data_IF_020074141111
#
_entry.id   IF_020074141111
#
_cell.length_a   1.000
_cell.length_b   1.000
_cell.length_c   1.000
_cell.angle_alpha   90.00
_cell.angle_beta   90.00
_cell.angle_gamma   90.00
#
_symmetry.space_group_name_H-M   'P 1'
#
loop_
_entity.id
_entity.type
_entity.pdbx_description
1 polymer ?
#
# COMPACT_ATOMS: atom_id res chain seq x y z
N UNK A 1 23.66 12.41 12.38
CA UNK A 1 22.79 12.74 13.39
C UNK A 1 22.00 11.88 13.15
N UNK A 2 21.60 10.98 13.98
CA UNK A 2 20.43 10.12 14.42
C UNK A 2 18.84 10.57 14.64
N UNK A 3 18.39 11.21 13.49
CA UNK A 3 16.89 12.26 13.49
C UNK A 3 15.95 10.97 13.96
N UNK A 4 16.04 9.96 13.92
CA UNK A 4 15.22 8.60 14.18
C UNK A 4 15.23 8.10 15.80
N UNK A 5 14.25 8.88 16.72
CA UNK A 5 14.32 8.04 18.11
C UNK A 5 14.18 6.68 18.53
N UNK A 6 14.58 6.17 18.60
CA UNK A 6 14.32 4.46 18.74
C UNK A 6 13.23 4.21 19.92
N UNK A 7 12.20 3.97 19.45
CA UNK A 7 10.81 4.16 20.35
C UNK A 7 10.19 2.75 21.24
N UNK A 8 11.19 1.73 20.49
CA UNK A 8 10.69 0.29 21.05
C UNK A 8 11.52 -0.48 22.26
N UNK A 9 10.93 -0.86 23.51
CA UNK A 9 11.45 -1.56 24.71
C UNK A 9 11.76 -3.21 24.12
N UNK A 10 11.48 -3.47 22.82
CA UNK A 10 12.23 -4.65 22.28
C UNK A 10 12.43 -4.58 21.00
N UNK A 11 13.46 -4.34 21.37
CA UNK A 11 14.64 -4.16 19.64
C UNK A 11 14.85 -5.85 19.43
N UNK A 12 14.10 -5.78 18.66
CA UNK A 12 14.44 -7.13 17.65
C UNK A 12 15.69 -7.13 16.85
N UNK A 13 16.27 -7.90 16.89
CA UNK A 13 18.10 -8.03 16.46
C UNK A 13 17.95 -7.54 15.24
N UNK A 14 18.68 -6.08 14.56
CA UNK A 14 18.91 -5.81 13.31
C UNK A 14 18.99 -7.06 12.17
N UNK A 15 19.81 -8.04 12.63
CA UNK A 15 19.39 -8.95 11.34
C UNK A 15 18.24 -9.88 11.41
N UNK A 16 17.07 -9.84 12.27
CA UNK A 16 16.01 -10.20 12.49
C UNK A 16 14.83 -9.11 11.30
N UNK A 17 15.53 -7.61 11.76
CA UNK A 17 14.45 -6.82 10.91
C UNK A 17 14.94 -7.03 9.30
N UNK A 18 16.06 -7.20 8.95
CA UNK A 18 17.09 -7.42 7.74
C UNK A 18 16.02 -8.51 7.03
N UNK A 19 16.06 -9.68 7.64
CA UNK A 19 15.07 -10.84 7.28
C UNK A 19 13.89 -10.27 6.82
N UNK A 20 13.04 -9.76 7.72
CA UNK A 20 11.41 -9.12 7.77
C UNK A 20 11.49 -8.60 6.15
N UNK A 21 12.80 -7.87 6.20
CA UNK A 21 12.80 -6.60 4.90
C UNK A 21 12.59 -7.69 3.74
N UNK A 22 13.79 -8.62 3.50
CA UNK A 22 14.04 -9.35 2.35
C UNK A 22 12.84 -10.13 2.62
N UNK A 23 11.97 -10.66 3.30
CA UNK A 23 10.55 -11.35 2.87
C UNK A 23 9.23 -10.70 2.42
N UNK A 24 9.58 -9.34 2.58
CA UNK A 24 9.02 -8.43 2.20
C UNK A 24 8.80 -8.08 0.57
N UNK A 25 10.65 -7.91 0.51
CA UNK A 25 10.81 -7.89 -1.31
C UNK A 25 10.62 -8.84 -1.97
N UNK A 26 10.61 -10.63 -1.46
CA UNK A 26 9.95 -11.73 -2.02
C UNK A 26 8.58 -11.99 -2.08
N UNK A 27 8.00 -11.51 -1.02
CA UNK A 27 6.37 -11.23 -1.15
C UNK A 27 6.09 -10.39 -2.37
N UNK A 28 6.67 -9.15 -2.57
CA UNK A 28 6.35 -8.11 -3.41
C UNK A 28 6.66 -8.57 -4.58
N UNK A 29 7.65 -9.34 -5.23
CA UNK A 29 7.96 -9.64 -6.46
C UNK A 29 7.01 -11.25 -6.73
N UNK A 30 6.49 -12.07 -5.77
CA UNK A 30 5.61 -13.15 -6.43
C UNK A 30 4.12 -12.64 -6.84
N UNK A 31 4.35 -13.24 -7.68
CA UNK A 31 2.41 -12.84 -9.05
C UNK A 31 1.44 -13.67 -8.31
N UNK A 32 1.48 -13.51 -7.67
CA UNK A 32 -0.19 -14.90 -6.46
C UNK A 32 -0.93 -13.96 -6.48
N UNK A 33 -2.38 -14.07 -6.44
CA UNK A 33 -3.21 -12.79 -6.43
C UNK A 33 -3.11 -12.45 -4.42
N UNK A 34 -3.56 -11.18 -4.39
CA UNK A 34 -3.63 -10.74 -2.70
C UNK A 34 -4.73 -9.94 -2.88
N UNK A 35 -5.33 -9.44 -1.71
CA UNK A 35 -6.35 -8.58 -1.55
C UNK A 35 -6.44 -7.47 -2.41
N UNK A 36 -5.03 -6.72 -2.54
CA UNK A 36 -4.91 -5.70 -3.23
C UNK A 36 -5.46 -5.74 -4.67
N UNK A 37 -5.09 -7.01 -5.25
CA UNK A 37 -5.83 -7.32 -7.19
C UNK A 37 -7.02 -7.81 -7.07
N UNK A 38 -7.81 -8.09 -5.91
CA UNK A 38 -9.25 -8.95 -6.14
C UNK A 38 -9.70 -7.32 -5.77
N UNK A 39 -9.36 -6.77 -5.08
CA UNK A 39 -9.85 -4.82 -4.57
C UNK A 39 -9.86 -4.62 -6.42
N UNK A 40 -8.90 -4.37 -6.83
CA UNK A 40 -8.43 -4.08 -8.59
C UNK A 40 -9.96 -4.01 -9.46
N UNK A 41 -9.69 -5.89 -9.13
CA UNK A 41 -11.36 -6.08 -10.09
C UNK A 41 -12.30 -5.89 -9.30
N UNK A 42 -12.98 -5.50 -8.13
CA UNK A 42 -14.24 -5.15 -8.03
C UNK A 42 -14.42 -3.30 -8.34
N UNK A 43 -13.63 -2.62 -7.75
CA UNK A 43 -13.80 -1.23 -7.99
C UNK A 43 -13.72 -0.81 -9.68
N UNK A 44 -12.58 -1.90 -10.12
CA UNK A 44 -12.19 -1.26 -11.68
C UNK A 44 -12.72 -2.36 -13.14
N UNK A 45 -13.04 -3.40 -12.76
CA UNK A 45 -13.70 -3.89 -13.71
C UNK A 45 -12.73 -5.10 -14.33
N UNK A 46 -12.88 -5.85 -14.67
CA UNK A 46 -12.07 -7.08 -15.67
C UNK A 46 -11.45 -6.57 -16.66
N UNK A 47 -11.20 -6.09 -17.31
CA UNK A 47 -10.45 -5.71 -18.08
C UNK A 47 -9.37 -4.67 -17.45
N UNK A 48 -9.51 -3.97 -16.58
CA UNK A 48 -8.47 -2.90 -15.56
C UNK A 48 -7.20 -4.26 -14.95
N UNK A 49 -8.12 -4.77 -14.32
CA UNK A 49 -7.46 -6.03 -13.41
C UNK A 49 -6.48 -7.26 -14.18
N UNK A 50 -7.26 -7.25 -15.41
CA UNK A 50 -6.58 -7.66 -16.79
C UNK A 50 -5.15 -7.37 -16.97
N UNK A 51 -5.10 -6.18 -17.56
CA UNK A 51 -4.07 -5.34 -17.94
C UNK A 51 -3.62 -5.27 -16.78
N UNK A 52 -3.49 -5.22 -15.36
CA UNK A 52 -2.71 -4.35 -14.59
C UNK A 52 -1.66 -5.48 -14.13
N UNK A 53 -2.61 -7.27 -13.30
CA UNK A 53 -2.33 -8.15 -12.49
C UNK A 53 -1.91 -9.48 -13.67
N UNK A 54 -2.26 -9.69 -15.25
CA UNK A 54 -1.79 -10.23 -16.16
C UNK A 54 -0.84 -10.27 -17.23
N UNK A 55 -1.53 -9.07 -17.71
CA UNK A 55 -0.59 -8.82 -18.97
C UNK A 55 0.36 -7.80 -18.46
N UNK A 56 0.88 -6.86 -17.08
CA UNK A 56 1.52 -6.57 -17.05
C UNK A 56 1.42 -4.73 -17.72
N UNK A 57 0.58 -4.58 -18.20
CA UNK A 57 0.63 -3.45 -19.90
C UNK A 57 0.47 -2.34 -18.88
N UNK A 58 -0.14 -2.29 -17.88
CA UNK A 58 0.07 -1.11 -16.50
C UNK A 58 0.47 -1.01 -15.81
N UNK A 59 0.99 0.42 -15.47
CA UNK A 59 2.09 0.44 -13.80
C UNK A 59 1.57 -0.17 -12.74
N UNK A 60 1.85 -0.21 -11.74
CA UNK A 60 1.45 -0.05 -10.35
C UNK A 60 0.78 1.08 -10.19
N UNK A 61 -0.54 1.18 -9.17
CA UNK A 61 -1.38 2.84 -9.28
C UNK A 61 0.18 3.36 -8.31
N UNK A 62 -0.06 4.80 -8.22
CA UNK A 62 1.29 4.89 -7.61
C UNK A 62 0.39 5.67 -6.01
N UNK A 63 1.13 5.06 -5.43
CA UNK A 63 0.94 4.94 -3.70
C UNK A 63 0.12 6.71 -3.70
N UNK A 64 -0.52 6.76 -2.78
CA UNK A 64 -0.73 7.94 -1.74
C UNK A 64 -0.14 8.35 -0.80
N UNK A 65 -0.04 9.99 -0.39
CA UNK A 65 0.78 9.94 0.68
C UNK A 65 -0.05 9.91 1.82
N UNK A 66 -1.16 8.95 1.97
CA UNK A 66 -1.60 8.55 3.20
C UNK A 66 -1.16 7.26 3.02
N UNK A 67 -0.60 6.05 2.05
CA UNK A 67 -0.29 4.97 2.22
C UNK A 67 1.41 5.30 2.26
N UNK A 68 2.00 6.14 1.94
CA UNK A 68 3.26 6.27 2.23
C UNK A 68 3.60 6.36 3.50
N UNK A 69 2.74 7.58 4.21
CA UNK A 69 2.41 7.62 5.77
C UNK A 69 1.97 6.56 6.57
N UNK A 70 1.57 5.57 6.16
CA UNK A 70 1.29 4.25 6.97
C UNK A 70 2.58 3.44 6.34
N UNK A 71 3.23 3.04 5.58
CA UNK A 71 4.68 2.46 5.60
C UNK A 71 5.46 3.19 6.19
N UNK A 72 5.52 4.46 6.40
CA UNK A 72 6.70 4.89 7.32
C UNK A 72 6.29 4.53 8.34
N UNK A 73 4.86 4.72 9.30
CA UNK A 73 4.74 4.44 10.88
C UNK A 73 4.98 3.33 11.08
N UNK A 74 4.12 1.70 9.84
CA UNK A 74 4.61 0.60 10.07
C UNK A 74 6.03 0.57 10.28
N UNK A 75 7.01 1.00 9.51
CA UNK A 75 8.49 0.70 9.51
C UNK A 75 8.89 1.17 10.66
N UNK A 76 8.71 2.43 11.47
CA UNK A 76 9.28 2.93 12.58
C UNK A 76 8.85 1.96 13.94
N UNK A 77 7.65 1.23 13.53
CA UNK A 77 7.33 0.49 14.88
C UNK A 77 7.51 -0.92 14.43
N UNK A 78 8.01 -1.39 13.74
CA UNK A 78 8.50 -2.99 13.73
C UNK A 78 9.90 -3.51 13.26
N UNK A 79 9.79 -2.19 12.34
CA UNK A 79 11.69 -2.72 11.94
C UNK A 79 12.29 -1.04 11.77
N UNK A 80 12.09 -0.71 12.75
CA UNK A 80 12.86 1.03 12.86
C UNK A 80 14.53 1.04 12.53
N UNK A 81 14.97 0.09 13.13
CA UNK A 81 16.92 -0.17 12.65
C UNK A 81 16.77 -0.10 11.03
N UNK A 82 15.89 -0.52 10.16
CA UNK A 82 16.03 -0.53 8.86
C UNK A 82 15.36 0.62 8.33
N UNK A 83 15.57 1.54 8.90
CA UNK A 83 14.86 3.21 8.31
C UNK A 83 16.01 3.73 7.31
N UNK A 84 17.21 3.70 7.56
CA UNK A 84 18.02 4.03 6.81
C UNK A 84 18.78 3.16 5.55
N UNK A 85 18.30 2.31 6.00
CA UNK A 85 17.99 1.44 4.38
C UNK A 85 16.85 1.46 3.36
N UNK A 86 16.18 1.70 3.87
CA UNK A 86 14.50 2.19 3.38
C UNK A 86 14.28 3.50 2.86
N UNK A 87 14.87 4.21 3.73
CA UNK A 87 14.47 5.86 3.73
C UNK A 87 15.73 6.75 3.76
N UNK A 88 15.38 7.77 3.04
CA UNK A 88 16.47 8.71 3.18
C UNK A 88 15.55 9.93 3.47
N UNK A 89 16.11 10.89 4.35
CA UNK A 89 15.27 12.45 4.77
C UNK A 89 16.54 13.68 3.96
N UNK A 90 14.69 14.02 3.21
CA UNK A 90 15.39 14.98 2.26
C UNK A 90 14.92 16.50 2.63
N UNK A 91 16.15 17.26 2.85
CA UNK A 91 15.56 18.86 3.24
C UNK A 91 14.92 19.73 2.15
N UNK A 92 15.02 19.41 1.41
CA UNK A 92 14.60 20.02 -0.14
C UNK A 92 13.17 20.34 -0.16
N UNK A 93 12.21 19.69 0.75
CA UNK A 93 10.81 20.05 -0.03
C UNK A 93 10.21 21.01 0.53
N UNK A 94 11.19 21.98 1.83
CA UNK A 94 10.74 23.13 1.77
C UNK A 94 10.86 24.51 0.64
N UNK A 95 12.26 24.11 0.04
CA UNK A 95 12.56 25.46 -0.95
C UNK A 95 11.37 24.99 -2.50
N UNK A 96 11.53 23.68 -2.79
CA UNK A 96 11.15 23.36 -3.97
C UNK A 96 8.97 22.85 -4.17
N UNK A 97 8.36 23.70 -4.33
CA UNK A 97 7.35 23.59 -4.60
C UNK A 97 6.39 23.86 -5.70
N UNK A 98 5.25 22.75 -6.31
CA UNK A 98 4.29 22.88 -7.01
C UNK A 98 5.14 22.51 -8.08
N UNK A 99 5.18 23.38 -9.47
CA UNK A 99 5.17 22.80 -10.89
C UNK A 99 6.91 22.21 -10.77
N UNK A 100 7.47 22.75 -9.47
CA UNK A 100 9.00 22.55 -10.02
C UNK A 100 9.18 21.32 -8.94
N UNK A 101 8.51 20.84 -8.02
CA UNK A 101 8.59 19.88 -7.55
C UNK A 101 8.13 18.76 -7.93
N UNK A 102 6.85 19.05 -8.93
CA UNK A 102 6.46 17.85 -9.66
C UNK A 102 7.57 17.57 -11.06
N UNK A 103 8.20 18.90 -11.44
CA UNK A 103 8.82 18.00 -12.50
C UNK A 103 10.43 17.57 -11.80
N UNK A 104 10.80 17.68 -11.03
CA UNK A 104 11.52 16.87 -10.28
C UNK A 104 11.55 15.18 -10.15
N UNK A 105 10.07 15.01 -9.18
CA UNK A 105 9.71 14.12 -9.32
C UNK A 105 9.22 12.98 -10.18
N UNK A 106 9.06 13.72 -11.21
CA UNK A 106 8.83 12.92 -12.75
C UNK A 106 10.31 12.55 -13.56
N UNK A 107 11.30 13.62 -13.44
CA UNK A 107 12.52 13.77 -13.79
C UNK A 107 13.57 12.26 -12.91
N UNK A 108 12.71 12.11 -11.82
CA UNK A 108 13.50 10.64 -10.45
C UNK A 108 12.52 9.70 -11.41
N UNK A 109 11.51 9.57 -11.10
CA UNK A 109 10.44 8.49 -11.90
C UNK A 109 11.48 7.61 -13.20
N UNK A 110 11.29 8.88 -14.21
CA UNK A 110 12.12 8.91 -15.67
C UNK A 110 13.55 8.03 -15.08
N UNK A 111 14.65 8.56 -14.42
CA UNK A 111 15.47 8.22 -13.97
C UNK A 111 15.64 6.90 -13.54
N UNK A 112 14.62 6.09 -12.43
CA UNK A 112 14.49 4.96 -12.14
C UNK A 112 13.71 3.84 -12.98
N UNK A 113 13.38 4.14 -14.03
CA UNK A 113 12.94 3.70 -15.13
C UNK A 113 14.24 3.13 -15.98
N UNK A 114 14.85 4.01 -16.22
CA UNK A 114 16.06 3.93 -17.13
C UNK A 114 17.71 3.50 -16.75
N UNK A 115 17.36 2.97 -14.84
CA UNK A 115 18.31 3.07 -13.63
C UNK A 115 18.83 1.41 -14.21
N UNK A 116 20.35 1.40 -14.35
CA UNK A 116 20.77 0.16 -13.76
C UNK A 116 20.96 -0.23 -12.94
N UNK A 117 20.50 -1.19 -11.64
CA UNK A 117 21.29 -1.43 -10.36
C UNK A 117 22.27 -1.70 -10.27
N UNK A 118 23.10 -2.51 -11.20
CA UNK A 118 23.71 -3.28 -11.73
C UNK A 118 25.38 -2.26 -11.76
N UNK A 119 25.30 -1.53 -12.45
CA UNK A 119 26.66 -0.27 -12.84
C UNK A 119 26.43 1.02 -12.49
N UNK A 120 25.10 0.93 -12.07
CA UNK A 120 24.50 2.68 -11.30
C UNK A 120 24.54 3.77 -12.33
N UNK A 121 24.61 2.96 -13.87
CA UNK A 121 24.23 4.21 -15.01
C UNK A 121 22.67 4.20 -15.22
N UNK A 122 22.22 5.42 -16.35
CA UNK A 122 20.63 5.03 -16.88
C UNK A 122 21.07 5.13 -18.21
N UNK A 123 20.37 4.86 -18.89
CA UNK A 123 20.59 3.96 -20.54
C UNK A 123 20.06 5.44 -21.57
N UNK A 124 19.33 6.63 -20.54
CA UNK A 124 19.17 7.55 -21.44
C UNK A 124 19.87 8.85 -20.79
N UNK A 125 20.36 9.79 -21.16
CA UNK A 125 21.10 10.84 -20.74
C UNK A 125 20.00 11.83 -19.81
N UNK A 126 20.87 12.89 -19.41
CA UNK A 126 20.01 13.81 -18.41
C UNK A 126 18.99 15.01 -19.08
N UNK A 127 19.93 15.09 -20.52
CA UNK A 127 19.19 16.19 -21.02
C UNK A 127 17.69 15.70 -21.56
N UNK A 128 17.33 14.39 -21.89
CA UNK A 128 16.16 13.48 -22.24
C UNK A 128 15.54 13.27 -21.21
N UNK A 129 16.18 12.65 -20.03
CA UNK A 129 14.87 12.85 -18.95
C UNK A 129 14.81 14.02 -18.49
N UNK A 130 15.56 15.02 -18.79
CA UNK A 130 14.73 16.94 -18.09
C UNK A 130 13.67 17.10 -19.25
N UNK A 131 13.80 16.86 -20.49
CA UNK A 131 12.58 17.26 -21.59
C UNK A 131 11.92 16.47 -21.61
N UNK A 132 11.96 15.15 -21.35
CA UNK A 132 10.35 14.11 -21.04
C UNK A 132 9.51 14.58 -19.98
N UNK A 133 10.41 14.52 -18.91
CA UNK A 133 9.87 15.03 -17.79
C UNK A 133 8.74 16.62 -18.05
N UNK A 134 10.14 17.91 -18.74
CA UNK A 134 9.09 18.56 -18.64
C UNK A 134 7.93 18.25 -19.92
N UNK A 135 7.88 17.48 -20.60
CA UNK A 135 6.56 17.58 -21.41
C UNK A 135 5.83 16.55 -20.80
N UNK A 136 6.00 15.52 -20.31
CA UNK A 136 4.78 14.15 -19.23
C UNK A 136 4.47 15.78 -18.24
N UNK A 137 5.00 16.94 -17.58
CA UNK A 137 3.99 17.32 -16.69
C UNK A 137 3.46 18.80 -16.96
N UNK A 138 3.91 19.16 -18.34
CA UNK A 138 3.40 20.41 -18.73
C UNK A 138 2.02 20.57 -19.65
N UNK A 139 1.69 19.22 -19.41
CA UNK A 139 0.30 18.76 -20.39
C UNK A 139 -0.52 18.32 -19.88
N UNK A 140 -1.81 18.53 -19.49
CA UNK A 140 -2.85 17.70 -19.33
C UNK A 140 -3.10 16.31 -20.23
N UNK A 141 -3.43 15.58 -18.86
CA UNK A 141 -3.45 14.25 -19.70
C UNK A 141 -4.50 13.60 -20.53
N UNK A 142 -5.51 14.19 -20.68
CA UNK A 142 -7.17 14.34 -20.95
C UNK A 142 -7.33 15.22 -21.96
N UNK A 143 -6.50 16.36 -21.84
CA UNK A 143 -7.20 17.47 -23.18
C UNK A 143 -5.67 17.51 -24.07
N UNK A 144 -4.23 17.32 -23.51
CA UNK A 144 -3.55 17.50 -23.91
C UNK A 144 -3.06 19.26 -23.90
N UNK A 145 -3.99 20.06 -23.66
CA UNK A 145 -3.60 21.21 -23.61
C UNK A 145 -2.27 21.77 -22.05
N UNK A 146 -1.60 22.63 -22.58
CA UNK A 146 -0.74 23.04 -21.52
C UNK A 146 -1.11 24.06 -20.31
N UNK A 147 -0.91 23.23 -19.28
CA UNK A 147 -2.17 23.40 -17.83
C UNK A 147 -0.50 24.22 -17.32
N UNK A 148 0.76 23.63 -17.44
CA UNK A 148 1.60 24.47 -16.73
C UNK A 148 2.89 24.82 -16.93
N UNK A 149 3.60 25.67 -16.61
CA UNK A 149 4.82 26.37 -17.31
C UNK A 149 4.48 26.91 -18.67
N UNK A 150 3.13 27.72 -18.31
CA UNK A 150 2.74 28.21 -19.71
C UNK A 150 3.79 29.47 -19.78
N UNK A 151 4.06 29.59 -21.08
CA UNK A 151 4.95 30.34 -21.86
C UNK A 151 6.36 30.04 -21.60
N UNK A 152 6.38 29.09 -21.02
CA UNK A 152 8.34 28.76 -20.76
C UNK A 152 8.73 27.13 -21.82
N UNK A 153 9.80 27.10 -22.05
CA UNK A 153 9.86 26.24 -22.80
C UNK A 153 11.19 25.24 -21.81
N UNK A 154 11.25 24.09 -21.93
CA UNK A 154 12.31 23.04 -21.26
C UNK A 154 13.59 23.84 -21.01
N UNK A 155 13.84 24.54 -21.77
CA UNK A 155 15.44 25.25 -21.99
C UNK A 155 15.57 26.18 -20.75
N UNK A 156 14.53 27.14 -21.14
CA UNK A 156 14.47 27.97 -19.70
C UNK A 156 14.24 27.45 -18.60
N UNK A 157 13.83 26.36 -18.44
CA UNK A 157 13.61 26.17 -17.34
C UNK A 157 14.65 25.01 -17.00
N UNK A 158 15.72 24.23 -17.83
CA UNK A 158 16.49 23.63 -17.42
C UNK A 158 17.78 24.82 -16.61
N UNK A 159 17.92 26.72 -17.58
CA UNK A 159 18.77 27.41 -17.09
C UNK A 159 17.85 27.80 -14.95
N UNK A 160 17.08 27.56 -14.83
CA UNK A 160 16.81 27.83 -13.29
C UNK A 160 17.12 26.78 -12.73
N UNK A 161 17.20 25.59 -13.66
CA UNK A 161 17.57 24.51 -12.72
C UNK A 161 18.83 24.24 -12.12
N UNK A 162 19.47 24.52 -13.19
CA UNK A 162 21.33 24.59 -12.92
C UNK A 162 21.50 25.46 -11.85
N UNK A 163 22.50 24.33 -11.24
CA UNK A 163 22.40 25.55 -10.16
C UNK A 163 21.42 25.84 -8.57
N UNK A 164 20.40 25.46 -9.11
CA UNK A 164 19.64 25.73 -8.21
C UNK A 164 18.85 24.82 -7.21
N UNK A 165 17.61 24.61 -6.50
CA UNK A 165 17.64 24.12 -5.06
C UNK A 165 16.54 23.02 -6.22
N UNK A 166 16.28 23.26 -7.31
CA UNK A 166 15.92 21.94 -7.84
C UNK A 166 16.42 20.78 -8.53
N UNK A 167 18.00 21.05 -8.17
CA UNK A 167 18.87 20.10 -8.79
C UNK A 167 19.67 19.76 -7.61
N UNK A 168 19.47 20.17 -6.78
CA UNK A 168 20.22 19.93 -5.30
C UNK A 168 18.79 18.95 -4.69
N UNK A 169 17.78 19.01 -5.19
CA UNK A 169 16.39 18.29 -4.99
C UNK A 169 16.98 16.63 -5.45
N UNK A 170 16.96 16.60 -6.98
CA UNK A 170 16.90 15.84 -8.13
C UNK A 170 18.37 14.96 -7.37
N UNK A 171 19.77 15.31 -7.42
CA UNK A 171 20.58 15.11 -7.11
C UNK A 171 20.88 14.32 -5.77
N UNK A 172 20.14 14.37 -4.79
CA UNK A 172 19.60 13.96 -3.29
C UNK A 172 18.92 12.26 -3.34
N UNK A 173 17.81 12.66 -4.69
CA UNK A 173 16.98 11.53 -5.32
C UNK A 173 17.70 10.65 -5.56
N UNK A 174 18.43 11.01 -6.35
CA UNK A 174 19.53 9.98 -7.40
C UNK A 174 20.50 9.26 -6.33
N UNK A 175 21.19 10.29 -5.96
CA UNK A 175 21.78 9.43 -4.64
C UNK A 175 21.47 8.60 -4.08
N UNK A 176 20.05 8.45 -4.10
CA UNK A 176 19.24 7.48 -3.22
C UNK A 176 18.21 6.35 -3.86
N UNK A 177 18.53 6.39 -4.60
CA UNK A 177 17.74 6.12 -6.15
C UNK A 177 16.73 4.69 -5.46
N UNK A 178 17.29 3.89 -4.41
CA UNK A 178 17.30 2.79 -4.17
C UNK A 178 16.19 3.22 -3.27
N UNK A 179 16.13 4.41 -2.25
CA UNK A 179 15.00 4.74 -1.18
C UNK A 179 14.26 5.49 -1.22
N UNK A 180 13.29 5.33 -0.36
CA UNK A 180 12.19 6.41 -0.55
C UNK A 180 12.65 7.48 0.47
N UNK A 181 12.38 8.66 -1.16
CA UNK A 181 12.33 10.20 0.30
C UNK A 181 11.60 10.43 0.51
N UNK A 182 11.67 10.84 2.20
CA UNK A 182 10.74 11.10 2.91
C UNK A 182 11.41 12.64 3.46
N UNK A 183 10.52 13.57 4.10
CA UNK A 183 10.58 14.84 4.39
C UNK A 183 10.85 15.12 6.35
N UNK A 184 11.38 15.82 6.64
CA UNK A 184 11.96 16.05 8.18
C UNK A 184 10.29 16.17 9.13
N UNK A 185 9.63 16.38 8.06
CA UNK A 185 8.09 17.00 8.33
C UNK A 185 7.18 15.31 8.60
N UNK A 186 7.41 14.59 7.61
CA UNK A 186 6.74 13.26 7.51
C UNK A 186 7.57 12.15 8.66
N UNK A 187 8.72 12.87 8.57
CA UNK A 187 9.16 11.17 9.83
C UNK A 187 8.83 12.09 11.12
N UNK A 188 8.84 13.12 11.42
CA UNK A 188 8.43 14.16 12.86
C UNK A 188 6.86 13.22 13.42
N UNK A 189 5.64 13.57 11.90
CA UNK A 189 4.31 12.98 12.11
C UNK A 189 4.72 11.69 12.35
N UNK A 190 5.05 10.79 11.87
CA UNK A 190 5.15 9.25 11.87
C UNK A 190 5.95 8.86 13.05
N UNK A 191 7.08 9.99 13.76
CA UNK A 191 7.27 9.23 15.21
C UNK A 191 6.27 9.72 15.97
N UNK A 192 5.33 10.73 15.95
CA UNK A 192 4.26 11.26 16.99
C UNK A 192 3.58 10.32 16.72
N UNK A 193 2.99 9.62 15.57
CA UNK A 193 2.13 8.40 15.45
C UNK A 193 2.64 7.09 16.44
N UNK A 194 3.81 7.08 16.64
CA UNK A 194 4.18 5.75 17.07
C UNK A 194 4.15 5.69 18.37
N UNK A 195 4.75 7.27 18.42
CA UNK A 195 4.67 7.23 20.21
C UNK A 195 3.37 7.12 20.66
N UNK A 196 2.16 7.45 19.68
CA UNK A 196 0.53 7.71 20.61
C UNK A 196 0.02 6.39 20.26
N UNK A 197 0.75 5.51 19.60
CA UNK A 197 0.16 4.02 19.49
C UNK A 197 0.98 3.17 20.56
N UNK A 198 2.36 3.71 21.32
CA UNK A 198 2.89 2.91 22.03
C UNK A 198 2.08 3.64 23.20
N UNK A 199 2.00 4.54 23.82
CA UNK A 199 1.22 5.54 24.41
C UNK A 199 0.05 4.81 25.32
N UNK A 200 -0.78 3.48 24.25
CA UNK A 200 -1.85 2.90 24.72
C UNK A 200 -1.38 1.77 25.52
N UNK A 201 -1.52 1.48 26.72
CA UNK A 201 -1.00 0.03 26.99
C UNK A 201 -1.70 -1.14 26.73
N UNK A 202 -2.77 -1.17 26.14
CA UNK A 202 -3.60 -2.68 25.18
C UNK A 202 -2.71 -2.53 23.64
N UNK A 203 -2.12 -1.10 23.27
CA UNK A 203 -1.83 -1.93 22.00
C UNK A 203 0.00 -1.96 22.26
N UNK A 204 0.50 -1.31 23.45
CA UNK A 204 2.22 -1.43 23.61
C UNK A 204 2.41 -3.35 24.43
N UNK A 205 1.16 -3.96 24.76
CA UNK A 205 1.12 -5.44 24.61
C UNK A 205 1.14 -6.10 23.66
N UNK A 206 0.59 -5.54 22.34
CA UNK A 206 -0.04 -6.24 21.08
C UNK A 206 1.91 -6.49 20.55
N UNK A 207 2.64 -5.16 21.17
CA UNK A 207 4.38 -5.11 20.10
C UNK A 207 5.37 -6.21 21.44
N UNK A 208 4.43 -6.14 22.93
CA UNK A 208 5.86 -6.75 23.72
C UNK A 208 5.39 -7.93 24.75
N UNK A 209 4.41 -8.26 24.07
CA UNK A 209 3.79 -9.75 24.69
C UNK A 209 4.89 -10.75 25.10
N UNK A 210 5.27 -11.59 25.63
CA UNK A 210 6.04 -12.72 26.26
C UNK A 210 5.26 -13.61 26.59
N UNK A 211 4.50 -14.05 26.48
CA UNK A 211 3.41 -15.36 26.48
C UNK A 211 3.37 -16.06 24.63
N UNK A 212 3.20 -15.29 24.11
CA UNK A 212 3.27 -15.54 22.44
C UNK A 212 4.69 -15.34 21.20
N UNK A 213 4.51 -15.99 19.80
CA UNK A 213 5.36 -15.85 19.33
C UNK A 213 4.55 -14.67 18.44
N UNK A 214 5.36 -13.86 17.96
CA UNK A 214 5.42 -12.53 17.50
C UNK A 214 5.85 -12.20 16.87
N UNK A 215 5.01 -11.85 15.62
CA UNK A 215 5.57 -11.38 13.59
C UNK A 215 5.48 -10.36 13.61
N UNK A 216 6.52 -9.49 13.17
CA UNK A 216 5.94 -8.92 12.12
C UNK A 216 6.32 -8.24 10.25
N UNK A 217 4.84 -8.20 9.78
CA UNK A 217 5.51 -8.01 8.53
C UNK A 217 4.97 -9.98 7.68
N UNK A 218 4.44 -10.63 8.49
CA UNK A 218 4.16 -12.05 8.63
C UNK A 218 3.48 -12.45 6.51
N UNK A 219 4.56 -13.09 6.03
CA UNK A 219 3.65 -13.54 4.70
C UNK A 219 3.34 -14.66 4.80
N UNK A 220 2.19 -14.53 4.05
CA UNK A 220 1.04 -16.18 3.57
C UNK A 220 1.34 -16.21 2.40
N UNK A 221 1.47 -17.88 1.88
CA UNK A 221 1.20 -18.06 0.59
C UNK A 221 0.55 -19.22 0.85
N UNK A 222 -0.53 -19.37 -0.13
CA UNK A 222 -1.66 -20.56 0.01
C UNK A 222 -2.03 -20.39 -1.20
N UNK A 223 -3.38 -21.92 -1.31
CA UNK A 223 -4.21 -22.14 -2.52
C UNK A 223 -5.72 -21.70 -1.92
N UNK A 224 -6.35 -21.18 -2.86
CA UNK A 224 -7.62 -21.34 -2.47
C UNK A 224 -8.44 -21.12 -3.86
N UNK A 225 -9.92 -22.05 -3.84
CA UNK A 225 -10.38 -21.77 -4.82
C UNK A 225 -9.45 -22.28 -6.26
N UNK A 226 -8.69 -23.03 -6.21
CA UNK A 226 -8.09 -22.78 -7.89
C UNK A 226 -7.05 -21.72 -7.78
N UNK A 227 -6.73 -20.89 -6.98
CA UNK A 227 -5.95 -19.58 -7.33
C UNK A 227 -4.46 -19.52 -6.17
N UNK A 228 -3.53 -19.55 -6.87
CA UNK A 228 -2.53 -19.48 -5.47
C UNK A 228 -2.94 -17.68 -5.43
N UNK A 229 -2.55 -17.78 -3.96
CA UNK A 229 -2.92 -16.45 -3.36
C UNK A 229 -1.76 -16.43 -2.42
N UNK A 230 -1.54 -14.48 -2.07
CA UNK A 230 -0.45 -14.00 -0.82
C UNK A 230 -0.87 -13.15 -0.05
N UNK A 231 -0.55 -13.41 1.22
CA UNK A 231 -1.05 -12.33 2.27
C UNK A 231 0.59 -11.40 2.87
N UNK A 232 0.48 -10.74 2.75
CA UNK A 232 1.25 -9.86 4.13
C UNK A 232 0.70 -8.98 5.15
N UNK A 233 0.91 -9.87 5.84
CA UNK A 233 0.38 -9.45 7.73
C UNK A 233 1.35 -8.38 8.26
N UNK A 234 0.37 -7.31 9.00
CA UNK A 234 1.63 -6.46 9.93
C UNK A 234 2.12 -7.22 11.17
N UNK A 235 1.07 -7.19 12.11
CA UNK A 235 1.28 -8.02 13.16
C UNK A 235 0.87 -9.12 13.64
N UNK A 236 1.72 -10.75 13.92
CA UNK A 236 0.70 -11.76 14.07
C UNK A 236 1.14 -12.52 15.57
N UNK A 237 0.81 -12.58 16.05
CA UNK A 237 0.45 -13.46 17.45
C UNK A 237 0.65 -15.37 17.24
N UNK A 238 0.75 -16.13 17.26
CA UNK A 238 1.14 -17.33 18.00
C UNK A 238 1.08 -17.96 19.11
N UNK A 239 -0.33 -18.44 19.97
CA UNK A 239 0.02 -19.21 20.63
C UNK A 239 0.28 -20.71 20.65
N UNK A 240 1.34 -20.99 21.03
CA UNK A 240 1.47 -22.98 20.60
C UNK A 240 0.74 -23.96 21.82
N UNK A 241 0.70 -22.97 22.84
CA UNK A 241 0.47 -23.77 23.74
C UNK A 241 -1.43 -23.82 24.50
N UNK A 242 -1.78 -23.12 23.31
CA UNK A 242 -3.39 -23.07 23.22
C UNK A 242 -3.68 -22.68 22.14
N UNK A 243 -2.87 -23.18 21.08
CA UNK A 243 -3.19 -23.31 19.67
C UNK A 243 -4.07 -22.22 19.22
N UNK A 244 -3.60 -21.15 19.29
CA UNK A 244 -4.73 -19.89 18.54
C UNK A 244 -3.76 -18.69 17.81
N UNK A 245 -4.03 -18.14 16.67
CA UNK A 245 -3.26 -17.03 15.99
C UNK A 245 -4.50 -16.14 16.05
N UNK A 246 -3.51 -14.99 15.96
CA UNK A 246 -3.91 -13.49 16.35
C UNK A 246 -3.58 -12.70 15.51
N UNK A 247 -3.93 -12.18 14.53
CA UNK A 247 -3.54 -10.85 13.42
C UNK A 247 -4.16 -9.67 13.77
N UNK A 248 -3.00 -8.74 14.14
CA UNK A 248 -3.53 -7.41 13.97
C UNK A 248 -2.90 -6.22 12.92
N UNK A 249 -3.96 -5.70 12.29
CA UNK A 249 -3.98 -5.00 11.73
C UNK A 249 -3.60 -3.18 11.19
N UNK A 250 -2.49 -2.78 11.20
CA UNK A 250 -2.31 -1.28 11.52
C UNK A 250 -3.02 -0.61 10.61
N UNK A 251 -3.58 0.46 10.92
CA UNK A 251 -4.50 0.98 9.72
C UNK A 251 -4.31 3.10 10.33
N UNK A 252 -3.66 4.11 9.70
CA UNK A 252 -3.34 5.20 9.91
C UNK A 252 -4.43 5.65 9.13
N UNK A 253 -5.47 6.35 9.09
CA UNK A 253 -6.51 7.49 9.12
C UNK A 253 -6.90 8.88 9.54
N UNK A 254 -7.43 9.74 8.60
CA UNK A 254 -7.70 10.98 9.05
C UNK A 254 -8.92 11.09 9.36
N UNK A 255 -9.84 9.75 9.45
CA UNK A 255 -10.92 9.75 9.76
C UNK A 255 -11.33 8.53 10.70
N UNK A 256 -10.62 8.13 11.70
CA UNK A 256 -10.74 6.89 12.29
C UNK A 256 -12.16 6.59 13.11
N UNK A 257 -13.03 8.22 13.59
CA UNK A 257 -14.18 7.67 14.08
C UNK A 257 -15.04 7.16 13.06
N UNK A 258 -14.77 7.20 12.18
CA UNK A 258 -15.92 6.68 11.15
C UNK A 258 -15.02 5.02 10.33
N UNK A 259 -14.40 4.54 10.93
CA UNK A 259 -13.49 3.49 11.16
C UNK A 259 -14.84 1.90 10.10
N UNK A 260 -15.49 2.13 10.70
CA UNK A 260 -16.86 1.04 10.37
C UNK A 260 -16.94 1.47 8.80
N UNK A 261 -16.96 2.56 8.06
CA UNK A 261 -16.93 3.19 6.70
C UNK A 261 -16.33 2.73 6.35
N UNK A 262 -15.09 3.07 6.89
CA UNK A 262 -13.69 3.21 6.29
C UNK A 262 -13.43 1.36 5.82
N UNK A 263 -13.82 0.09 6.31
CA UNK A 263 -13.50 -1.01 6.00
C UNK A 263 -14.61 -1.67 5.17
N UNK A 264 -15.87 -0.72 4.75
CA UNK A 264 -16.16 -0.48 3.47
C UNK A 264 -15.83 -0.39 2.36
N UNK A 265 -15.92 1.32 2.17
CA UNK A 265 -15.63 1.67 1.30
C UNK A 265 -13.94 1.56 0.71
N UNK A 266 -13.25 1.08 1.70
CA UNK A 266 -11.94 0.61 1.27
C UNK A 266 -11.81 -1.47 1.05
N UNK A 267 -12.95 -1.72 1.43
CA UNK A 267 -13.21 -3.37 1.25
C UNK A 267 -11.78 -3.89 1.94
N UNK A 268 -11.90 -3.04 3.00
CA UNK A 268 -10.99 -4.09 4.57
C UNK A 268 -11.41 -5.47 4.49
N UNK A 269 -13.20 -5.87 4.50
CA UNK A 269 -13.58 -6.84 4.89
C UNK A 269 -12.98 -7.75 3.55
N UNK A 270 -12.51 -7.35 2.54
CA UNK A 270 -11.94 -9.19 1.52
C UNK A 270 -10.63 -8.90 2.19
N UNK A 271 -9.61 -8.18 2.64
CA UNK A 271 -8.55 -8.38 3.78
C UNK A 271 -8.49 -9.46 4.38
N UNK A 272 -9.62 -8.98 5.14
CA UNK A 272 -10.36 -9.91 6.34
C UNK A 272 -10.33 -11.33 5.83
N UNK A 273 -10.99 -11.53 4.83
CA UNK A 273 -11.22 -12.75 4.45
C UNK A 273 -10.02 -13.67 3.85
N UNK A 274 -9.58 -12.45 2.79
CA UNK A 274 -8.05 -13.42 2.36
C UNK A 274 -6.78 -13.49 3.27
N UNK A 275 -6.54 -13.01 4.30
CA UNK A 275 -5.65 -13.24 5.32
C UNK A 275 -6.60 -14.02 6.63
N UNK A 276 -7.30 -14.35 7.13
CA UNK A 276 -8.09 -14.90 7.63
C UNK A 276 -7.91 -16.95 6.75
N UNK A 277 -8.61 -16.81 5.60
CA UNK A 277 -8.00 -18.27 4.94
C UNK A 277 -6.49 -18.55 5.20
N UNK A 278 -6.03 -17.79 4.81
CA UNK A 278 -4.53 -17.97 4.49
C UNK A 278 -3.81 -18.53 5.88
N UNK A 279 -4.24 -17.98 7.27
CA UNK A 279 -4.03 -18.42 8.43
C UNK A 279 -4.03 -19.83 8.81
N UNK A 280 -6.00 -20.23 8.38
CA UNK A 280 -6.56 -21.50 8.64
C UNK A 280 -5.61 -22.36 7.78
N UNK A 281 -5.38 -22.23 7.09
CA UNK A 281 -4.78 -22.79 5.91
C UNK A 281 -3.21 -22.97 6.16
N UNK A 282 -2.47 -22.19 7.13
CA UNK A 282 -1.24 -22.47 7.59
C UNK A 282 -0.89 -22.90 8.58
N UNK A 283 -2.04 -22.68 9.40
CA UNK A 283 -2.12 -23.23 10.98
C UNK A 283 -3.33 -24.17 11.06
N UNK A 284 -3.13 -25.71 10.56
CA UNK A 284 -4.54 -26.33 10.88
C UNK A 284 -4.25 -26.86 12.04
N UNK A 285 -5.26 -26.80 12.92
CA UNK A 285 -5.95 -27.00 14.01
C UNK A 285 -5.67 -26.47 15.61
N UNK A 286 -5.48 -24.82 14.61
CA UNK A 286 -5.46 -23.36 15.76
C UNK A 286 -6.50 -23.05 15.56
N UNK A 287 -7.39 -22.36 16.44
CA UNK A 287 -8.17 -21.21 16.60
C UNK A 287 -7.68 -20.00 15.61
N UNK A 288 -8.34 -20.04 14.94
CA UNK A 288 -7.64 -18.62 14.27
C UNK A 288 -8.85 -17.21 14.52
N UNK A 289 -8.36 -16.71 15.73
CA UNK A 289 -9.01 -15.04 16.04
C UNK A 289 -9.59 -13.82 15.07
N UNK A 290 -10.97 -13.77 15.18
CA UNK A 290 -10.92 -12.67 14.14
C UNK A 290 -10.36 -11.09 14.04
N UNK A 291 -9.70 -10.41 12.94
CA UNK A 291 -8.73 -9.46 13.53
C UNK A 291 -9.23 -8.68 14.06
N UNK A 292 -7.38 -7.91 14.29
CA UNK A 292 -8.39 -6.98 15.46
C UNK A 292 -7.23 -5.64 14.58
N UNK A 293 -8.24 -4.76 14.53
CA UNK A 293 -7.33 -3.12 14.23
C UNK A 293 -6.54 -2.01 14.94
N UNK A 294 -5.93 -1.86 14.86
CA UNK A 294 -4.95 -1.17 15.62
C UNK A 294 -5.13 0.60 14.47
N UNK A 295 -5.67 1.15 15.33
CA UNK A 295 -6.18 2.56 14.06
C UNK A 295 -6.09 3.86 15.05
N UNK A 296 -4.65 4.46 14.17
CA UNK A 296 -4.33 5.67 14.63
C UNK A 296 -4.65 7.02 13.80
N UNK A 297 -4.53 8.13 14.35
CA UNK A 297 -5.29 9.13 13.79
C UNK A 297 -3.74 9.30 12.93
N UNK A 298 -4.08 9.78 11.33
CA UNK A 298 -2.95 10.78 10.88
C UNK A 298 -2.32 11.63 10.96
N UNK A 299 -3.32 12.54 11.29
CA UNK A 299 -2.91 14.09 12.69
C UNK A 299 -2.25 13.94 13.91
N UNK A 300 -2.99 12.90 14.71
CA UNK A 300 -2.25 12.52 15.91
C UNK A 300 -3.40 13.67 16.89
N UNK A 301 -4.57 13.50 16.11
CA UNK A 301 -5.54 14.33 16.93
C UNK A 301 -6.48 13.67 17.90
N UNK A 302 -6.34 12.23 17.60
CA UNK A 302 -7.85 11.38 18.53
C UNK A 302 -6.35 10.26 18.71
N UNK A 303 -6.64 9.65 20.14
CA UNK A 303 -5.76 8.48 20.69
C UNK A 303 -6.10 7.51 19.80
N UNK A 304 -5.15 6.67 19.61
CA UNK A 304 -5.44 5.30 19.28
C UNK A 304 -5.84 4.08 20.08
N UNK A 305 -6.34 3.25 18.70
CA UNK A 305 -7.47 2.16 19.52
C UNK A 305 -7.81 1.26 18.94
N UNK A 306 -8.08 0.05 19.53
CA UNK A 306 -8.18 -0.90 18.88
C UNK A 306 -9.71 -0.96 18.45
N UNK A 307 -9.95 -1.62 17.03
CA UNK A 307 -11.03 -1.97 16.70
C UNK A 307 -11.42 -3.66 16.40
N UNK A 308 -12.42 -4.27 17.01
CA UNK A 308 -12.38 -5.76 16.81
C UNK A 308 -12.90 -5.97 15.82
N UNK A 309 -13.06 -7.11 15.38
CA UNK A 309 -13.96 -7.46 14.59
C UNK A 309 -14.55 -8.71 14.97
N UNK A 310 -15.75 -9.44 14.11
CA UNK A 310 -16.34 -11.15 14.70
C UNK A 310 -16.57 -11.80 13.45
N UNK A 311 -16.57 -13.06 13.72
CA UNK A 311 -17.19 -13.80 13.09
C UNK A 311 -18.12 -13.47 11.95
N UNK A 312 -19.29 -12.66 12.58
CA UNK A 312 -19.87 -12.43 11.27
C UNK A 312 -19.44 -11.36 10.41
N UNK A 313 -18.69 -10.63 11.20
CA UNK A 313 -17.71 -9.49 9.98
C UNK A 313 -17.15 -10.43 9.26
N UNK A 314 -16.30 -11.28 9.26
CA UNK A 314 -15.17 -12.34 8.70
C UNK A 314 -16.11 -13.09 7.96
N UNK A 315 -17.73 -13.91 7.65
CA UNK A 315 -18.65 -14.38 7.26
C UNK A 315 -18.84 -13.12 5.97
N UNK A 316 -18.92 -12.15 6.66
CA UNK A 316 -19.17 -11.10 5.24
C UNK A 316 -18.77 -10.75 4.23
N UNK A 317 -16.72 -10.84 4.66
CA UNK A 317 -15.70 -11.19 3.75
C UNK A 317 -15.93 -12.09 2.55
N UNK A 318 -16.65 -13.16 3.10
CA UNK A 318 -16.45 -14.36 2.45
C UNK A 318 -18.22 -14.35 1.51
N UNK A 319 -18.82 -13.74 2.10
CA UNK A 319 -20.48 -14.03 1.38
C UNK A 319 -20.85 -12.91 0.61
N UNK A 320 -19.94 -11.41 1.17
CA UNK A 320 -20.65 -10.08 0.94
C UNK A 320 -21.16 -9.58 1.92
N UNK A 321 -21.83 -8.35 1.38
CA UNK A 321 -22.70 -7.39 2.36
C UNK A 321 -23.94 -6.52 1.37
N UNK A 322 -25.08 -6.92 1.92
CA UNK A 322 -26.20 -6.24 1.39
C UNK A 322 -26.55 -4.82 1.95
N UNK A 323 -26.45 -3.93 2.02
CA UNK A 323 -26.82 -2.63 2.86
C UNK A 323 -28.08 -2.54 2.76
N UNK A 324 -29.22 -1.97 3.64
CA UNK A 324 -30.18 -0.88 3.54
C UNK A 324 -30.83 -0.21 2.53
N UNK A 325 -29.55 0.04 2.03
CA UNK A 325 -29.84 1.06 0.15
C UNK A 325 -29.86 0.26 -0.48
N UNK A 326 -29.81 -1.04 -0.95
CA UNK A 326 -29.72 -1.65 -1.63
C UNK A 326 -28.28 -1.91 -2.58
N UNK A 327 -27.54 -1.34 -1.83
CA UNK A 327 -26.28 -1.51 -2.45
C UNK A 327 -25.44 -2.89 -2.64
N UNK A 328 -24.53 -3.25 -2.61
CA UNK A 328 -24.36 -4.67 -2.72
C UNK A 328 -22.83 -4.81 -2.72
N UNK A 329 -22.06 -5.36 -1.62
CA UNK A 329 -20.68 -5.31 -1.73
C UNK A 329 -19.97 -6.95 -2.07
N UNK A 330 -19.92 -7.03 -3.07
CA UNK A 330 -19.82 -8.61 -3.17
C UNK A 330 -18.19 -9.11 -2.24
N UNK A 331 -18.09 -10.40 -1.80
CA UNK A 331 -18.07 -11.23 -1.00
C UNK A 331 -16.27 -11.99 -1.80
N UNK A 332 -15.69 -12.66 -1.26
CA UNK A 332 -14.21 -13.19 -1.59
C UNK A 332 -15.11 -14.08 -2.84
N UNK A 333 -15.52 -14.78 -2.06
CA UNK A 333 -16.35 -16.21 -2.89
C UNK A 333 -16.85 -15.98 -4.26
N UNK A 334 -17.78 -14.61 -4.51
CA UNK A 334 -17.98 -14.18 -5.75
C UNK A 334 -17.10 -14.03 -6.60
N UNK A 335 -16.38 -13.10 -5.91
CA UNK A 335 -15.26 -12.59 -6.51
C UNK A 335 -14.08 -13.29 -7.50
N UNK A 336 -13.79 -14.80 -6.94
CA UNK A 336 -12.54 -15.38 -6.79
C UNK A 336 -13.39 -16.21 -8.42
N UNK A 337 -15.11 -16.39 -8.18
CA UNK A 337 -15.82 -17.01 -9.06
C UNK A 337 -16.07 -16.60 -10.00
N UNK A 338 -16.28 -14.67 -10.21
CA UNK A 338 -16.33 -14.12 -11.43
C UNK A 338 -14.59 -13.87 -12.27
N UNK A 339 -13.31 -14.12 -11.61
CA UNK A 339 -12.59 -13.60 -11.55
C UNK A 339 -12.05 -15.36 -12.55
N UNK A 340 -12.77 -16.64 -11.80
CA UNK A 340 -12.25 -17.81 -12.68
C UNK A 340 -12.99 -17.85 -14.11
N UNK A 341 -14.27 -17.44 -14.02
CA UNK A 341 -15.01 -17.42 -15.29
C UNK A 341 -14.04 -16.34 -16.78
N UNK A 342 -13.56 -15.15 -15.77
CA UNK A 342 -12.88 -14.67 -16.58
C UNK A 342 -11.51 -15.10 -17.51
N UNK A 343 -11.22 -16.02 -16.75
CA UNK A 343 -10.04 -16.99 -17.20
C UNK A 343 -10.22 -18.03 -18.18
N UNK A 344 -11.21 -18.52 -17.58
CA UNK A 344 -12.02 -19.86 -18.56
C UNK A 344 -12.53 -19.52 -19.41
N UNK A 345 -12.58 -18.11 -20.02
CA UNK A 345 -13.77 -17.75 -20.95
C UNK A 345 -12.86 -16.73 -21.64
N UNK A 346 -11.31 -16.05 -21.41
CA UNK A 346 -10.50 -15.32 -21.84
C UNK A 346 -11.20 -14.38 -22.43
N UNK A 347 -12.62 -13.31 -21.88
CA UNK A 347 -12.97 -12.42 -21.83
C UNK A 347 -12.99 -11.73 -20.80
N UNK A 348 -12.34 -10.27 -21.24
CA UNK A 348 -11.87 -9.26 -20.27
C UNK A 348 -12.50 -7.75 -20.42
N UNK A 349 -13.19 -7.64 -21.06
CA UNK A 349 -13.77 -6.42 -21.61
C UNK A 349 -15.29 -6.12 -21.44
N UNK A 350 -16.12 -7.08 -20.99
CA UNK A 350 -16.95 -7.23 -20.36
C UNK A 350 -17.39 -7.74 -18.86
N UNK A 351 -18.18 -7.60 -17.85
CA UNK A 351 -18.21 -8.43 -17.03
C UNK A 351 -18.89 -10.11 -17.01
N UNK A 352 -18.62 -10.99 -16.22
CA UNK A 352 -19.72 -11.86 -16.31
C UNK A 352 -21.26 -11.93 -16.61
N UNK A 353 -21.59 -10.69 -15.33
CA UNK A 353 -22.83 -10.33 -15.62
C UNK A 353 -24.03 -9.86 -16.91
N UNK A 354 -23.03 -9.00 -17.42
CA UNK A 354 -23.63 -8.29 -19.05
C UNK A 354 -23.42 -9.32 -19.98
N UNK A 355 -22.41 -10.73 -20.09
CA UNK A 355 -22.03 -11.70 -20.95
C UNK A 355 -23.44 -12.63 -20.79
N UNK A 356 -23.79 -12.75 -19.76
CA UNK A 356 -24.38 -14.00 -19.37
C UNK A 356 -25.96 -13.43 -19.48
N UNK A 357 -26.44 -12.12 -19.30
CA UNK A 357 -27.63 -11.26 -19.90
C UNK A 357 -27.56 -10.92 -21.35
N UNK A 358 -26.52 -12.04 -22.23
CA UNK A 358 -26.84 -11.55 -23.65
C UNK A 358 -26.46 -10.06 -24.46
N UNK A 359 -25.75 -9.34 -23.69
CA UNK A 359 -25.34 -7.69 -23.10
C UNK A 359 -26.43 -7.17 -22.52
N UNK A 360 -27.13 -7.29 -21.78
CA UNK A 360 -28.27 -6.76 -21.57
C UNK A 360 -28.19 -6.43 -20.28
N UNK A 361 -28.42 -5.49 -19.40
CA UNK A 361 -28.57 -5.21 -17.71
C UNK A 361 -30.26 -3.99 -17.68
N UNK A 362 -30.53 -4.61 -16.21
CA UNK A 362 -31.92 -3.91 -16.12
C UNK A 362 -31.13 -2.40 -14.86
N UNK A 363 -31.13 -1.26 -15.68
CA UNK A 363 -30.43 -0.16 -14.91
C UNK A 363 -31.15 -0.52 -13.66
N UNK A 364 -30.49 -0.17 -12.56
CA UNK A 364 -31.26 -0.35 -11.35
C UNK A 364 -31.05 1.41 -10.81
N UNK A 365 -31.88 2.02 -10.38
CA UNK A 365 -31.03 3.40 -10.08
C UNK A 365 -30.69 3.30 -8.14
N UNK A 366 -29.18 3.03 -8.14
CA UNK A 366 -28.98 3.29 -6.50
C UNK A 366 -28.90 4.56 -6.11
N UNK A 367 -29.87 4.72 -4.81
CA UNK A 367 -30.37 5.22 -4.44
C UNK A 367 -28.69 6.36 -3.34
N UNK A 368 -29.30 7.42 -3.65
CA UNK A 368 -27.71 8.15 -3.66
C UNK A 368 -27.69 7.96 -1.93
#
# INVERSE_FOLDING_TARGET
MNLVQKTTSNTIAYEKQLEIVAKEKEYRANSALNYSSIKDFDEHGPLEFYKRHIAKEREPRKESDAMDMGSLVDCLLTVPDTFDDRYFVHTANDTVKGQSKELVEEMFKLTKLHYNEEDGTTSITFGEIFKQAFENVQLDKFTGEQVKFKGKTWESILEVFNGGPMEDFYNSLVENVSKKGVSITQVDMAQNIVKSILSVPCIHDIYNRMDVEIHNQYPLYFEYQGFKMKGLLDTVHINHDEKWVQEFDLKTSWSTLNFGYNRLSHRYYLQEAVYNKGLELAFPGYEIRPRKYIIADSRNHIMPYIGNTTLEHLEQGFLGISMPSGKVYKGLNQLLTEIQWHFDNSIWNTTMEIYENSNEITLELFGE
#
